data_IF_401976682380
#
_entry.id   IF_401976682380
#
_cell.length_a   1.000
_cell.length_b   1.000
_cell.length_c   1.000
_cell.angle_alpha   90.00
_cell.angle_beta   90.00
_cell.angle_gamma   90.00
#
_symmetry.space_group_name_H-M   'P 1'
#
loop_
_entity.id
_entity.type
_entity.pdbx_description
1 polymer ?
#
# COMPACT_ATOMS: atom_id res chain seq x y z
N UNK A 1 24.25 -5.00 5.21
CA UNK A 1 23.75 -6.35 4.67
C UNK A 1 22.16 -6.57 4.85
N UNK A 2 21.51 -5.95 3.82
CA UNK A 2 19.96 -6.70 3.90
C UNK A 2 19.44 -8.38 3.82
N UNK A 3 19.75 -9.11 5.11
CA UNK A 3 19.43 -10.07 4.75
C UNK A 3 17.42 -10.34 4.75
N UNK A 4 17.37 -11.42 3.91
CA UNK A 4 15.45 -10.92 3.23
C UNK A 4 15.23 -12.98 4.31
N UNK A 5 14.81 -12.34 5.63
CA UNK A 5 14.07 -13.49 5.96
C UNK A 5 13.01 -13.91 5.08
N UNK A 6 12.91 -14.94 4.50
CA UNK A 6 11.62 -15.66 3.62
C UNK A 6 10.92 -16.33 4.68
N UNK A 7 9.63 -16.13 4.47
CA UNK A 7 8.35 -16.42 5.07
C UNK A 7 7.23 -17.07 3.82
N UNK A 8 7.37 -18.14 3.21
CA UNK A 8 6.49 -19.02 2.52
C UNK A 8 5.42 -18.71 3.60
N UNK A 9 4.34 -18.88 3.04
CA UNK A 9 2.91 -19.16 3.29
C UNK A 9 2.36 -20.44 3.73
N UNK A 10 3.25 -21.13 2.93
CA UNK A 10 3.16 -22.57 3.14
C UNK A 10 3.42 -22.91 4.10
N UNK A 11 4.14 -22.64 5.23
CA UNK A 11 4.78 -23.12 6.35
C UNK A 11 4.64 -22.53 7.45
N UNK A 12 4.15 -21.88 7.52
CA UNK A 12 3.60 -21.04 9.45
C UNK A 12 2.63 -22.31 9.86
N UNK A 13 3.27 -23.52 10.31
CA UNK A 13 2.48 -24.20 10.91
C UNK A 13 1.34 -23.15 12.30
N UNK A 14 0.30 -23.57 12.40
CA UNK A 14 -0.69 -22.64 12.96
C UNK A 14 -0.25 -22.21 14.47
N UNK A 15 0.52 -23.21 14.72
CA UNK A 15 1.22 -23.23 16.40
C UNK A 15 1.94 -21.89 15.95
N UNK A 16 2.67 -21.38 15.37
CA UNK A 16 3.94 -20.40 14.94
C UNK A 16 3.42 -18.95 14.58
N UNK A 17 2.01 -19.46 14.13
CA UNK A 17 1.52 -17.79 13.94
C UNK A 17 0.38 -17.47 15.58
N UNK A 18 0.02 -18.52 16.22
CA UNK A 18 -0.50 -18.17 17.55
C UNK A 18 0.59 -17.79 18.49
N UNK A 19 2.06 -18.74 18.24
CA UNK A 19 3.49 -18.18 18.92
C UNK A 19 3.80 -16.64 18.47
N UNK A 20 3.57 -16.17 17.63
CA UNK A 20 4.14 -14.72 16.95
C UNK A 20 2.96 -13.78 17.23
N UNK A 21 1.48 -14.14 17.71
CA UNK A 21 0.75 -13.57 18.31
C UNK A 21 1.01 -13.34 19.54
N UNK A 22 1.17 -14.48 20.33
CA UNK A 22 1.47 -14.73 21.80
C UNK A 22 3.38 -14.16 22.20
N UNK A 23 3.79 -13.94 21.26
CA UNK A 23 5.42 -13.22 21.82
C UNK A 23 4.85 -11.83 21.26
N UNK A 24 3.90 -11.11 20.35
CA UNK A 24 3.56 -9.97 20.41
C UNK A 24 2.59 -9.24 21.47
N UNK A 25 1.87 -10.36 21.92
CA UNK A 25 1.23 -10.35 23.28
C UNK A 25 2.41 -10.10 24.61
N UNK A 26 3.37 -10.61 24.23
CA UNK A 26 4.65 -11.00 25.53
C UNK A 26 5.36 -9.76 25.45
N UNK A 27 5.72 -8.70 24.77
CA UNK A 27 6.84 -8.09 24.23
C UNK A 27 6.27 -6.20 24.58
N UNK A 28 4.62 -5.96 24.62
CA UNK A 28 4.62 -4.64 24.44
C UNK A 28 4.46 -3.86 23.24
N UNK A 29 4.33 -4.72 22.08
CA UNK A 29 4.49 -4.19 20.44
C UNK A 29 3.06 -4.24 20.11
N UNK A 30 1.88 -4.78 21.16
CA UNK A 30 0.32 -5.26 20.81
C UNK A 30 0.12 -3.16 21.28
N UNK A 31 0.50 -2.43 21.85
CA UNK A 31 0.68 -0.73 21.96
C UNK A 31 1.40 -0.24 21.18
N UNK A 32 2.47 -0.37 20.34
CA UNK A 32 2.58 0.28 19.21
C UNK A 32 2.44 0.10 17.82
N UNK A 33 0.98 -0.30 17.94
CA UNK A 33 0.79 -0.60 16.36
C UNK A 33 -0.48 0.56 16.32
N UNK A 34 -0.78 1.30 17.10
CA UNK A 34 -2.32 1.90 17.46
C UNK A 34 -2.59 3.41 17.29
N UNK A 35 -1.49 3.90 16.88
CA UNK A 35 -1.64 5.58 16.99
C UNK A 35 -1.12 5.85 15.51
N UNK A 36 0.02 5.24 14.63
CA UNK A 36 1.46 5.69 13.92
C UNK A 36 1.15 5.04 12.98
N UNK A 37 -0.07 4.17 12.27
CA UNK A 37 -0.25 3.70 10.72
C UNK A 37 -1.28 4.70 10.58
N UNK A 38 -1.49 5.13 9.55
CA UNK A 38 -2.29 5.54 8.18
C UNK A 38 -2.51 3.87 7.21
N UNK A 39 -3.40 4.62 6.63
CA UNK A 39 -3.86 3.71 5.25
C UNK A 39 -3.90 4.35 3.93
N UNK A 40 -3.28 4.14 2.89
CA UNK A 40 -3.09 4.96 1.20
C UNK A 40 -4.44 3.85 0.54
N UNK A 41 -5.22 4.44 0.54
CA UNK A 41 -5.80 4.02 -0.59
C UNK A 41 -5.56 4.26 -2.14
N UNK A 42 -6.27 3.85 -3.07
CA UNK A 42 -5.68 4.41 -4.58
C UNK A 42 -6.80 3.65 -5.25
N UNK A 43 -8.03 5.27 -5.87
CA UNK A 43 -9.44 4.74 -5.97
C UNK A 43 -10.63 4.29 -5.47
N UNK A 44 -11.06 4.71 -5.61
CA UNK A 44 -12.61 4.14 -4.76
C UNK A 44 -13.92 3.97 -5.67
N UNK A 45 -13.98 2.96 -6.58
CA UNK A 45 -15.19 2.50 -7.34
C UNK A 45 -15.08 1.08 -7.54
N UNK A 46 -14.41 0.50 -6.58
CA UNK A 46 -14.49 -1.21 -6.60
C UNK A 46 -15.52 -1.84 -5.91
N UNK A 47 -16.18 -2.78 -6.55
CA UNK A 47 -17.34 -3.77 -5.41
C UNK A 47 -16.93 -4.27 -4.23
N UNK A 48 -15.73 -4.00 -3.93
CA UNK A 48 -15.12 -4.87 -2.86
C UNK A 48 -15.06 -3.68 -1.88
N UNK A 49 -15.57 -2.79 -1.97
CA UNK A 49 -15.19 -1.47 -0.76
C UNK A 49 -16.00 -2.19 1.02
N UNK A 50 -16.96 -2.48 0.40
CA UNK A 50 -17.73 -3.18 1.83
C UNK A 50 -16.48 -4.17 2.64
N UNK A 51 -15.88 -4.55 1.87
CA UNK A 51 -15.32 -5.86 2.45
C UNK A 51 -13.80 -5.31 3.07
N UNK A 52 -13.40 -4.32 2.37
CA UNK A 52 -12.11 -3.78 3.08
C UNK A 52 -12.76 -2.55 4.63
N UNK A 53 -13.94 -2.22 4.42
CA UNK A 53 -14.62 -1.41 5.16
C UNK A 53 -14.90 -2.17 6.69
N UNK A 54 -15.10 -3.37 6.44
CA UNK A 54 -15.22 -4.08 7.40
C UNK A 54 -13.71 -5.57 8.10
N UNK A 55 -12.63 -5.33 7.15
CA UNK A 55 -11.47 -5.43 7.60
C UNK A 55 -11.02 -4.45 8.56
N UNK A 56 -10.74 -3.12 7.98
CA UNK A 56 -10.73 -1.93 8.59
C UNK A 56 -11.00 -1.52 9.67
N UNK A 57 -12.53 -1.68 9.95
CA UNK A 57 -13.15 -1.87 11.04
C UNK A 57 -12.95 -2.41 11.96
N UNK A 58 -12.57 -4.01 11.82
CA UNK A 58 -12.08 -5.22 12.47
C UNK A 58 -10.98 -5.29 12.63
N UNK A 59 -9.72 -4.46 12.10
CA UNK A 59 -8.38 -3.99 12.86
C UNK A 59 -8.93 -2.88 13.75
N UNK A 60 -9.27 -1.90 13.60
CA UNK A 60 -9.68 -0.67 14.78
C UNK A 60 -10.42 -1.92 15.96
N UNK A 61 -11.11 -1.93 16.10
CA UNK A 61 -11.93 -2.98 17.12
C UNK A 61 -10.93 -3.67 17.81
N UNK A 62 -10.01 -4.50 17.38
CA UNK A 62 -9.38 -5.79 17.66
C UNK A 62 -8.17 -4.64 18.28
N UNK A 63 -8.01 -3.41 17.83
CA UNK A 63 -6.76 -2.29 18.57
C UNK A 63 -7.25 -1.85 20.30
N UNK A 64 -8.52 -1.34 19.65
CA UNK A 64 -9.11 -1.04 20.59
C UNK A 64 -9.42 -1.64 21.82
N UNK A 65 -9.55 -2.90 21.67
CA UNK A 65 -9.51 -4.00 22.75
C UNK A 65 -8.32 -4.32 23.37
N UNK A 66 -7.18 -5.05 22.35
CA UNK A 66 -6.10 -4.74 23.02
C UNK A 66 -5.39 -3.73 23.71
N UNK A 67 -6.03 -2.47 23.69
CA UNK A 67 -4.99 -1.46 23.93
C UNK A 67 -6.27 -0.92 25.77
N UNK A 68 -7.15 -2.10 26.25
CA UNK A 68 -7.75 -1.61 27.10
C UNK A 68 -7.62 -2.22 28.45
N UNK A 69 -6.32 -2.36 29.08
CA UNK A 69 -6.12 -2.69 30.54
C UNK A 69 -5.87 -1.39 31.12
N UNK A 70 -6.95 -0.08 30.57
CA UNK A 70 -6.62 0.92 31.06
C UNK A 70 -7.08 2.54 30.71
N UNK A 71 -6.98 2.91 29.62
CA UNK A 71 -7.42 3.81 29.15
C UNK A 71 -8.55 4.21 27.98
N UNK A 72 -9.82 4.58 28.17
CA UNK A 72 -11.24 4.37 27.42
C UNK A 72 -10.91 5.49 25.99
N UNK A 73 -9.44 5.29 25.83
CA UNK A 73 -8.98 5.35 24.39
C UNK A 73 -9.65 5.30 23.43
N UNK A 74 -10.26 5.56 22.19
CA UNK A 74 -10.34 5.32 21.19
C UNK A 74 -9.46 4.99 19.92
N UNK A 75 -9.21 3.77 19.62
CA UNK A 75 -7.76 3.95 18.52
C UNK A 75 -8.08 3.88 17.03
N UNK A 76 -8.05 5.49 16.73
CA UNK A 76 -8.53 5.67 15.41
C UNK A 76 -7.57 5.63 13.89
N UNK A 77 -7.18 4.49 13.15
CA UNK A 77 -6.46 4.33 11.49
C UNK A 77 -7.15 5.58 11.11
N UNK A 78 -5.77 6.71 10.53
CA UNK A 78 -6.53 7.56 9.92
C UNK A 78 -6.10 6.85 8.29
N UNK A 79 -7.57 7.52 7.84
CA UNK A 79 -7.40 6.57 6.36
C UNK A 79 -7.64 8.10 4.94
N UNK A 80 -6.19 7.57 4.56
CA UNK A 80 -5.83 8.53 3.00
C UNK A 80 -6.77 7.84 1.99
N UNK A 81 -7.11 8.72 1.05
CA UNK A 81 -8.41 8.31 -0.08
C UNK A 81 -7.21 8.78 -1.42
N UNK A 82 -6.84 8.34 -1.86
CA UNK A 82 -6.15 8.84 -3.55
C UNK A 82 -7.39 8.63 -4.51
N UNK A 83 -8.00 9.97 -5.12
CA UNK A 83 -8.89 9.80 -5.98
C UNK A 83 -8.47 10.73 -6.90
N UNK A 84 -8.72 10.55 -8.29
CA UNK A 84 -8.72 11.46 -9.87
C UNK A 84 -9.45 12.48 -9.44
N UNK A 85 -9.00 13.72 -10.51
CA UNK A 85 -10.32 14.53 -10.50
C UNK A 85 -11.35 14.16 -11.51
N UNK A 86 -11.69 13.42 -11.88
CA UNK A 86 -12.82 12.59 -12.67
C UNK A 86 -13.64 11.66 -11.51
N UNK A 87 -13.01 11.27 -10.42
CA UNK A 87 -13.88 10.41 -9.26
C UNK A 87 -13.81 10.98 -7.73
N UNK A 88 -13.37 12.55 -7.80
CA UNK A 88 -13.34 12.66 -6.39
C UNK A 88 -14.68 13.19 -5.83
N UNK A 89 -15.88 13.99 -6.94
CA UNK A 89 -16.83 14.42 -5.95
C UNK A 89 -18.08 13.09 -6.25
N UNK A 90 -17.29 12.38 -6.80
CA UNK A 90 -18.59 11.20 -7.14
C UNK A 90 -18.40 10.19 -5.39
N UNK A 91 -16.34 10.16 -5.27
CA UNK A 91 -16.63 9.80 -4.30
C UNK A 91 -16.67 9.92 -2.64
N UNK A 92 -16.50 11.44 -2.82
CA UNK A 92 -16.97 11.96 -1.60
C UNK A 92 -18.47 12.15 -1.01
N UNK A 93 -19.52 12.40 -2.25
CA UNK A 93 -20.45 11.93 -1.82
C UNK A 93 -20.93 10.96 -1.31
N UNK A 94 -19.98 9.56 -1.95
CA UNK A 94 -20.22 8.36 -1.57
C UNK A 94 -20.04 8.24 0.06
N UNK A 95 -19.06 8.86 0.42
CA UNK A 95 -18.93 8.47 1.89
C UNK A 95 -19.91 8.90 2.87
N UNK A 96 -20.26 10.59 2.26
CA UNK A 96 -21.42 11.37 3.01
C UNK A 96 -22.59 10.52 2.88
N UNK A 97 -23.35 10.08 2.13
CA UNK A 97 -24.74 9.92 1.85
C UNK A 97 -24.50 8.31 2.78
N UNK A 98 -23.58 7.80 3.27
CA UNK A 98 -23.41 6.77 3.70
C UNK A 98 -22.63 6.75 5.44
N UNK A 99 -22.98 8.25 5.44
CA UNK A 99 -22.66 8.82 7.15
C UNK A 99 -21.19 8.11 7.34
N UNK A 100 -20.08 8.09 6.37
CA UNK A 100 -18.83 7.72 6.65
C UNK A 100 -18.74 6.26 7.11
N UNK A 101 -19.85 5.56 6.91
CA UNK A 101 -19.92 3.80 7.07
C UNK A 101 -19.52 3.80 8.57
N UNK A 102 -19.96 4.77 9.48
CA UNK A 102 -19.70 5.01 11.08
C UNK A 102 -18.06 5.05 11.65
N UNK A 103 -17.63 5.41 10.61
CA UNK A 103 -16.31 6.14 10.84
C UNK A 103 -16.56 7.64 11.04
N UNK A 104 -15.34 8.52 11.88
CA UNK A 104 -15.78 9.67 12.12
C UNK A 104 -15.14 10.43 10.46
N UNK A 105 -16.04 11.87 10.39
CA UNK A 105 -15.47 12.01 8.78
C UNK A 105 -13.82 12.68 9.45
N UNK A 106 -13.48 13.02 10.44
CA UNK A 106 -12.28 13.76 10.50
C UNK A 106 -10.99 12.64 10.20
N UNK A 107 -11.45 11.20 10.26
CA UNK A 107 -10.39 10.19 10.07
C UNK A 107 -10.50 9.56 8.64
N UNK A 108 -11.17 10.09 7.66
CA UNK A 108 -10.91 9.86 6.44
C UNK A 108 -10.46 11.68 5.75
N UNK A 109 -9.55 11.39 5.28
CA UNK A 109 -8.95 12.50 4.24
C UNK A 109 -8.62 12.21 2.77
N UNK A 110 -9.75 12.83 1.65
CA UNK A 110 -9.28 12.82 0.07
C UNK A 110 -8.33 13.68 0.14
N UNK A 111 -7.71 13.21 -1.24
CA UNK A 111 -7.03 13.91 -2.13
C UNK A 111 -6.61 13.46 -3.23
N UNK A 112 -6.92 14.37 -4.21
CA UNK A 112 -6.10 14.22 -5.70
C UNK A 112 -5.58 13.84 -6.40
N UNK A 113 -4.71 13.00 -6.93
CA UNK A 113 -3.72 12.69 -7.86
C UNK A 113 -3.72 14.20 -8.97
N UNK A 114 -2.63 13.91 -9.76
CA UNK A 114 -2.45 14.71 -10.63
C UNK A 114 -2.84 14.09 -12.04
N UNK A 115 -3.03 15.06 -12.85
CA UNK A 115 -3.40 14.65 -14.59
C UNK A 115 -1.72 15.10 -15.21
N UNK A 116 -2.04 13.88 -16.09
CA UNK A 116 -0.83 14.29 -17.45
C UNK A 116 -1.72 14.43 -18.85
N UNK A 117 -1.50 15.10 -19.77
CA UNK A 117 -1.83 15.40 -21.34
C UNK A 117 -1.71 14.29 -22.21
N UNK A 118 -2.64 13.70 -22.63
CA UNK A 118 -2.63 12.81 -23.42
C UNK A 118 -1.80 13.13 -24.56
N UNK A 119 -1.33 12.52 -25.30
CA UNK A 119 -0.34 12.75 -26.36
C UNK A 119 -0.62 11.69 -27.60
N UNK A 120 -0.93 11.59 -28.72
CA UNK A 120 -0.74 10.96 -29.80
C UNK A 120 0.57 10.62 -30.26
N UNK A 121 0.53 9.41 -31.19
CA UNK A 121 1.70 8.88 -31.52
C UNK A 121 2.71 9.67 -32.37
N UNK A 122 2.14 10.78 -32.79
CA UNK A 122 2.98 12.03 -33.48
C UNK A 122 3.54 12.90 -32.85
N UNK A 123 3.47 12.85 -31.25
CA UNK A 123 3.36 13.89 -30.42
C UNK A 123 2.88 15.05 -30.16
N UNK A 124 1.45 14.92 -30.77
CA UNK A 124 0.42 16.18 -30.65
C UNK A 124 -0.26 15.65 -29.58
N UNK A 125 -0.77 17.39 -28.67
CA UNK A 125 -2.06 16.83 -27.67
C UNK A 125 -3.08 16.36 -28.33
N UNK A 126 -4.16 15.26 -27.61
CA UNK A 126 -5.34 14.91 -27.65
C UNK A 126 -6.33 16.01 -27.22
N UNK A 127 -6.89 17.03 -28.17
CA UNK A 127 -8.43 17.32 -27.55
C UNK A 127 -8.74 16.89 -27.41
N UNK A 128 -9.57 17.21 -25.98
CA UNK A 128 -11.18 16.51 -25.42
C UNK A 128 -12.50 16.91 -26.13
N UNK A 129 -12.01 18.76 -26.24
CA UNK A 129 -12.66 19.29 -26.90
C UNK A 129 -12.14 20.87 -27.91
N UNK A 130 -12.42 21.10 -28.77
CA UNK A 130 -11.32 22.19 -29.69
C UNK A 130 -10.65 23.37 -29.14
N UNK A 131 -10.78 23.72 -27.62
CA UNK A 131 -10.22 24.52 -26.40
C UNK A 131 -10.09 23.97 -25.09
N UNK A 132 -10.50 22.17 -24.68
CA UNK A 132 -9.63 21.58 -23.80
C UNK A 132 -8.99 20.47 -24.44
N UNK A 133 -7.78 20.81 -23.51
CA UNK A 133 -6.47 19.33 -23.70
C UNK A 133 -7.18 18.22 -23.03
N UNK A 134 -7.70 17.30 -23.68
CA UNK A 134 -7.49 15.39 -22.88
C UNK A 134 -6.61 15.09 -21.78
N UNK A 135 -7.05 14.86 -21.10
CA UNK A 135 -6.06 14.67 -19.60
C UNK A 135 -6.24 13.05 -19.26
N UNK A 136 -5.28 12.47 -18.86
CA UNK A 136 -5.74 11.00 -17.87
C UNK A 136 -4.77 11.21 -16.46
N UNK A 137 -5.24 10.34 -15.30
CA UNK A 137 -3.97 10.24 -14.51
C UNK A 137 -3.19 10.14 -14.57
N UNK A 138 -2.07 10.67 -13.73
CA UNK A 138 -0.75 10.25 -13.86
C UNK A 138 -0.01 9.05 -13.12
N UNK A 139 -1.00 7.81 -13.12
CA UNK A 139 -1.01 6.72 -12.69
C UNK A 139 -0.21 6.56 -11.05
N UNK A 140 -0.52 5.53 -10.35
CA UNK A 140 -0.26 4.74 -9.08
C UNK A 140 1.30 5.74 -8.54
N UNK A 141 2.05 6.20 -9.09
CA UNK A 141 3.43 7.42 -9.11
C UNK A 141 2.73 8.38 -8.85
N UNK A 142 2.09 9.27 -9.16
CA UNK A 142 1.37 10.07 -8.92
C UNK A 142 0.79 10.25 -7.60
N UNK A 143 1.01 9.66 -6.83
CA UNK A 143 0.38 9.44 -5.18
C UNK A 143 2.07 10.33 -4.58
N UNK A 144 2.31 10.76 -4.78
CA UNK A 144 3.98 11.19 -4.48
C UNK A 144 3.95 12.39 -4.22
N UNK A 145 3.98 12.72 -5.96
CA UNK A 145 3.26 14.42 -6.08
C UNK A 145 2.11 15.09 -5.05
N UNK A 146 1.08 13.98 -5.16
CA UNK A 146 -0.52 13.89 -4.56
C UNK A 146 -0.10 14.41 -3.28
N UNK A 147 0.71 13.75 -2.22
CA UNK A 147 1.15 13.45 -0.92
C UNK A 147 1.80 14.96 -0.78
N UNK A 148 2.73 15.34 -1.45
CA UNK A 148 3.52 16.68 -1.40
C UNK A 148 3.27 17.96 -1.41
N UNK A 149 1.81 18.04 -2.18
CA UNK A 149 1.18 19.30 -2.74
C UNK A 149 0.11 19.33 -1.94
N UNK A 150 -0.31 18.63 -1.80
CA UNK A 150 -1.40 18.62 -0.66
C UNK A 150 -1.57 18.52 0.74
N UNK A 151 0.12 18.93 1.30
CA UNK A 151 0.86 18.90 2.45
C UNK A 151 0.23 17.45 3.33
N UNK A 152 0.05 16.79 2.80
CA UNK A 152 -0.06 15.52 3.71
C UNK A 152 0.75 15.11 4.37
N UNK A 153 2.19 14.98 3.84
CA UNK A 153 3.03 14.28 5.32
C UNK A 153 3.18 15.44 6.01
N UNK A 154 3.19 16.29 6.13
CA UNK A 154 3.02 17.26 7.33
C UNK A 154 2.20 17.31 7.83
N UNK A 155 0.70 16.89 7.31
CA UNK A 155 -0.72 16.34 8.62
C UNK A 155 -0.36 14.61 9.11
N UNK A 156 0.44 14.02 8.51
CA UNK A 156 0.67 12.84 8.84
C UNK A 156 1.69 12.84 10.25
N UNK A 157 2.52 13.85 9.62
CA UNK A 157 3.57 14.12 10.59
C UNK A 157 2.82 14.93 12.47
N UNK A 158 1.93 15.81 12.12
CA UNK A 158 0.91 16.50 12.96
C UNK A 158 0.67 15.00 13.91
N UNK A 159 -0.18 14.56 12.76
CA UNK A 159 -0.86 13.17 13.79
C UNK A 159 -0.38 12.11 14.35
N UNK A 160 1.05 12.22 14.50
CA UNK A 160 2.26 11.56 15.10
C UNK A 160 2.02 9.90 14.19
N UNK A 161 1.67 9.83 13.02
CA UNK A 161 2.15 9.10 12.23
C UNK A 161 3.45 8.98 11.76
N UNK A 162 3.46 7.53 12.07
CA UNK A 162 5.02 6.52 11.52
C UNK A 162 5.44 5.98 10.82
N UNK A 163 4.07 5.28 10.20
CA UNK A 163 3.92 3.98 8.92
C UNK A 163 2.85 4.22 8.58
N UNK A 164 2.70 4.32 7.07
CA UNK A 164 1.86 4.45 6.11
C UNK A 164 1.65 2.90 4.92
N UNK A 165 0.96 2.33 5.37
CA UNK A 165 0.39 1.22 4.69
C UNK A 165 -0.31 1.81 2.91
N UNK A 166 0.10 1.25 2.02
CA UNK A 166 -0.31 1.76 0.91
C UNK A 166 -0.91 0.11 -0.32
N UNK A 167 -2.09 0.34 -0.17
CA UNK A 167 -2.55 -0.79 -1.12
C UNK A 167 -3.38 -0.27 -2.48
N UNK A 168 -3.80 -1.21 -3.40
CA UNK A 168 -4.68 -0.87 -4.55
C UNK A 168 -5.82 -1.27 -4.56
N UNK A 169 -6.89 -0.51 -4.97
CA UNK A 169 -7.78 -0.65 -4.68
C UNK A 169 -8.87 -2.02 -5.49
N UNK A 170 -7.61 -2.41 -6.32
CA UNK A 170 -8.52 -3.68 -7.62
C UNK A 170 -8.18 -5.07 -6.13
N UNK A 171 -7.65 -5.00 -5.21
CA UNK A 171 -7.13 -6.32 -4.54
C UNK A 171 -8.63 -6.38 -3.40
N UNK A 172 -9.41 -7.25 -4.11
CA UNK A 172 -10.53 -7.93 -3.33
C UNK A 172 -10.08 -8.50 -2.05
N UNK A 173 -9.27 -9.38 -1.91
CA UNK A 173 -8.64 -10.08 -0.94
C UNK A 173 -7.51 -9.59 0.50
N UNK A 174 -7.28 -7.85 0.14
CA UNK A 174 -6.48 -6.81 0.30
C UNK A 174 -6.61 -7.04 1.96
N UNK A 175 -5.93 -7.32 2.96
CA UNK A 175 -5.57 -7.16 4.48
C UNK A 175 -5.48 -5.66 4.57
N UNK A 176 -6.60 -4.98 5.20
CA UNK A 176 -6.55 -3.83 5.17
C UNK A 176 -5.61 -3.44 6.27
N UNK A 177 -4.82 -2.68 6.49
CA UNK A 177 -3.75 -2.66 8.01
C UNK A 177 -3.64 -3.89 8.87
N UNK A 178 -3.14 -4.93 7.83
CA UNK A 178 -2.70 -6.55 8.19
C UNK A 178 -1.73 -6.46 9.67
N UNK A 179 -2.12 -7.02 10.40
CA UNK A 179 -1.20 -6.26 11.76
C UNK A 179 0.26 -7.39 11.70
N UNK A 180 -0.35 -8.60 10.86
CA UNK A 180 0.98 -9.51 11.11
C UNK A 180 2.03 -8.67 10.10
N UNK A 181 1.87 -8.14 9.27
CA UNK A 181 2.75 -7.19 8.20
C UNK A 181 2.99 -5.98 9.16
N UNK A 182 2.43 -5.11 10.05
CA UNK A 182 2.82 -4.05 10.44
C UNK A 182 3.71 -4.28 11.91
N UNK A 183 3.43 -5.67 12.07
CA UNK A 183 4.50 -6.24 13.04
C UNK A 183 5.84 -7.06 12.58
N UNK A 184 5.62 -7.20 11.65
CA UNK A 184 6.79 -7.95 10.88
C UNK A 184 7.84 -6.35 10.56
N UNK A 185 7.34 -5.61 10.17
CA UNK A 185 7.87 -4.15 9.40
C UNK A 185 8.48 -3.71 10.55
N UNK A 186 7.53 -3.35 11.65
CA UNK A 186 8.28 -2.46 12.44
C UNK A 186 9.67 -3.49 13.67
N UNK A 187 9.23 -4.69 13.69
CA UNK A 187 10.55 -5.51 14.02
C UNK A 187 11.65 -6.00 13.55
N UNK A 188 11.50 -5.17 11.76
CA UNK A 188 12.80 -5.25 11.47
C UNK A 188 13.31 -4.29 10.98
N UNK A 189 12.59 -3.18 11.81
CA UNK A 189 13.37 -1.90 11.55
C UNK A 189 13.60 -1.04 9.93
N UNK A 190 12.85 -1.62 9.29
CA UNK A 190 12.94 -1.31 7.92
C UNK A 190 12.30 0.19 7.17
N UNK A 191 13.02 0.75 6.44
CA UNK A 191 12.11 1.81 5.96
C UNK A 191 11.48 1.82 5.18
N UNK A 192 11.26 0.80 4.15
CA UNK A 192 10.03 0.65 3.31
C UNK A 192 10.09 -1.14 3.12
N UNK A 193 8.78 -2.17 2.46
CA UNK A 193 8.79 -3.22 2.54
C UNK A 193 7.46 -3.60 1.50
N UNK A 194 7.31 -4.42 0.91
CA UNK A 194 6.29 -4.78 0.60
C UNK A 194 5.88 -6.29 0.13
N UNK A 195 4.47 -6.44 0.41
CA UNK A 195 3.80 -7.58 0.66
C UNK A 195 4.65 -8.09 -0.84
N UNK A 196 4.94 -9.63 -1.50
CA UNK A 196 4.93 -10.14 -2.73
C UNK A 196 4.05 -11.70 -2.41
N UNK A 197 3.45 -12.28 -3.75
CA UNK A 197 2.87 -12.98 -3.99
C UNK A 197 3.92 -13.92 -5.44
N UNK A 198 3.67 -15.11 -5.01
CA UNK A 198 5.20 -15.58 -5.85
C UNK A 198 4.28 -16.04 -7.15
N UNK A 199 5.03 -15.53 -8.43
CA UNK A 199 4.44 -15.54 -9.84
C UNK A 199 4.00 -16.84 -10.22
N UNK A 200 2.93 -17.03 -10.65
CA UNK A 200 2.61 -18.47 -11.13
C UNK A 200 2.92 -19.11 -12.18
N UNK A 201 3.41 -18.06 -13.11
CA UNK A 201 4.06 -18.86 -14.48
C UNK A 201 4.43 -17.65 -15.25
N UNK A 202 5.29 -18.43 -16.24
CA UNK A 202 6.32 -17.09 -16.79
C UNK A 202 5.84 -15.62 -17.66
N UNK A 203 4.35 -16.01 -18.43
CA UNK A 203 3.71 -15.34 -18.61
C UNK A 203 2.73 -14.16 -17.95
N UNK A 204 3.07 -14.61 -17.03
CA UNK A 204 1.99 -13.86 -15.51
C UNK A 204 2.40 -12.19 -16.22
N UNK A 205 1.27 -11.58 -16.47
CA UNK A 205 1.49 -10.15 -16.30
C UNK A 205 1.33 -8.82 -14.85
N UNK A 206 2.33 -9.29 -14.64
CA UNK A 206 2.82 -8.42 -13.30
C UNK A 206 4.15 -8.63 -12.88
N UNK A 207 4.38 -6.98 -12.52
CA UNK A 207 5.35 -6.28 -12.14
C UNK A 207 6.37 -7.58 -11.28
N UNK A 208 7.46 -7.61 -11.39
CA UNK A 208 8.62 -8.63 -10.46
C UNK A 208 9.17 -7.20 -10.14
N UNK A 209 9.62 -7.76 -8.36
CA UNK A 209 11.04 -6.76 -7.79
C UNK A 209 12.03 -7.75 -8.20
N UNK A 210 13.03 -6.71 -8.57
CA UNK A 210 14.69 -7.27 -9.29
C UNK A 210 15.38 -6.60 -8.47
N UNK A 211 16.59 -6.80 -8.46
CA UNK A 211 18.23 -6.02 -7.44
C UNK A 211 18.41 -5.91 -9.04
N UNK A 212 18.79 -4.53 -9.54
CA UNK A 212 19.63 -4.29 -9.97
C UNK A 212 21.10 -4.22 -9.85
N UNK A 213 21.85 -5.16 -10.34
CA UNK A 213 23.54 -4.88 -10.23
C UNK A 213 23.76 -6.25 -8.60
N UNK A 214 25.02 -6.33 -8.37
CA UNK A 214 25.33 -6.74 -7.55
C UNK A 214 25.29 -5.43 -6.82
N UNK A 215 24.32 -5.57 -5.37
CA UNK A 215 24.14 -4.74 -4.13
C UNK A 215 23.32 -3.35 -4.61
N UNK A 216 22.95 -2.98 -5.98
CA UNK A 216 22.36 -1.97 -6.52
C UNK A 216 20.70 -2.20 -5.68
N UNK A 217 19.88 -0.86 -6.14
CA UNK A 217 18.78 -0.91 -5.44
C UNK A 217 17.29 -2.45 -6.07
N UNK A 218 17.05 -1.93 -5.11
CA UNK A 218 15.22 -3.03 -5.50
C UNK A 218 14.58 -2.15 -6.52
N UNK A 219 14.23 -2.92 -7.44
CA UNK A 219 12.91 -2.32 -8.30
C UNK A 219 12.03 -3.02 -8.56
N UNK A 220 10.63 -2.35 -9.17
CA UNK A 220 9.70 -3.28 -10.13
C UNK A 220 10.40 -3.36 -11.33
N UNK A 221 10.44 -4.36 -12.05
CA UNK A 221 10.14 -4.59 -13.71
C UNK A 221 8.95 -4.78 -14.03
N UNK A 222 8.64 -4.40 -14.64
CA UNK A 222 7.17 -4.09 -15.32
C UNK A 222 6.96 -5.46 -16.25
N UNK A 223 5.87 -6.38 -16.78
CA UNK A 223 6.01 -7.52 -17.38
C UNK A 223 6.08 -6.91 -18.71
N UNK A 224 6.19 -5.43 -19.19
CA UNK A 224 6.05 -5.70 -20.39
C UNK A 224 7.95 -5.24 -21.08
N UNK A 225 8.06 -5.03 -19.64
CA UNK A 225 9.87 -4.28 -19.58
C UNK A 225 10.33 -5.64 -19.63
N UNK A 226 10.04 -6.78 -19.02
CA UNK A 226 10.37 -7.73 -18.85
C UNK A 226 10.85 -9.10 -19.99
N UNK A 227 12.42 -9.25 -20.64
CA UNK A 227 12.08 -10.01 -21.82
C UNK A 227 11.73 -11.36 -21.39
N UNK A 228 11.35 -12.27 -22.73
CA UNK A 228 10.86 -13.32 -22.50
C UNK A 228 11.79 -14.54 -21.70
N UNK A 229 13.18 -14.68 -22.16
CA UNK A 229 13.96 -15.31 -22.11
C UNK A 229 14.13 -14.75 -20.66
N UNK A 230 14.11 -13.74 -19.55
CA UNK A 230 14.64 -13.74 -18.16
C UNK A 230 13.00 -13.94 -17.91
N UNK A 231 12.24 -13.89 -18.34
CA UNK A 231 10.69 -13.63 -17.73
C UNK A 231 10.28 -15.28 -17.62
N UNK A 232 11.22 -16.76 -18.34
CA UNK A 232 11.01 -18.01 -18.09
C UNK A 232 12.25 -18.57 -17.15
N UNK A 233 13.36 -17.51 -17.17
CA UNK A 233 14.78 -17.86 -16.25
C UNK A 233 14.25 -18.56 -14.89
N UNK A 234 15.05 -19.86 -15.20
CA UNK A 234 15.15 -20.86 -13.65
C UNK A 234 16.16 -20.42 -12.60
N UNK A 235 15.80 -20.23 -11.69
CA UNK A 235 17.01 -20.45 -10.82
C UNK A 235 17.72 -22.17 -10.33
N UNK A 236 18.58 -22.11 -11.10
CA UNK A 236 19.01 -23.82 -10.92
C UNK A 236 19.13 -24.47 -9.93
N UNK A 237 19.44 -23.39 -8.50
CA UNK A 237 19.43 -24.36 -7.54
C UNK A 237 18.13 -24.85 -7.09
N UNK A 238 16.91 -23.64 -7.20
CA UNK A 238 15.64 -23.69 -6.24
C UNK A 238 14.57 -24.42 -7.35
N UNK A 239 14.74 -24.57 -8.76
CA UNK A 239 13.93 -25.23 -9.63
C UNK A 239 12.82 -24.10 -10.09
N UNK A 240 13.05 -22.82 -9.65
CA UNK A 240 11.92 -22.17 -9.16
C UNK A 240 12.58 -20.89 -10.84
N UNK A 241 11.21 -20.25 -11.41
CA UNK A 241 11.50 -19.08 -11.71
C UNK A 241 12.34 -17.97 -10.85
N UNK A 242 13.25 -17.48 -11.47
CA UNK A 242 14.41 -16.56 -10.82
C UNK A 242 14.01 -15.53 -10.43
N UNK A 243 12.92 -14.50 -11.57
CA UNK A 243 12.49 -13.64 -10.63
C UNK A 243 10.59 -13.87 -11.17
N UNK A 244 10.27 -14.34 -9.54
CA UNK A 244 9.22 -15.38 -8.90
C UNK A 244 8.21 -14.34 -7.83
N UNK A 245 9.01 -12.80 -7.73
CA UNK A 245 8.26 -11.92 -6.08
C UNK A 245 7.88 -10.68 -6.67
N UNK A 246 6.11 -11.37 -7.65
CA UNK A 246 5.47 -10.46 -8.02
C UNK A 246 4.82 -9.33 -7.33
N UNK A 247 4.77 -7.94 -7.52
CA UNK A 247 4.27 -6.93 -7.10
C UNK A 247 2.79 -7.26 -6.85
N UNK A 248 2.18 -7.01 -5.67
CA UNK A 248 0.74 -6.81 -5.45
C UNK A 248 0.18 -5.63 -5.29
N UNK A 249 0.87 -4.57 -5.20
CA UNK A 249 0.73 -3.33 -5.00
C UNK A 249 0.74 -3.39 -3.48
N UNK A 250 1.08 -3.61 -2.46
CA UNK A 250 0.85 -3.89 -1.51
C UNK A 250 2.28 -3.47 -0.82
N UNK A 251 2.29 -2.05 -0.41
CA UNK A 251 3.83 -1.18 0.64
C UNK A 251 3.46 -0.88 1.66
N UNK A 252 4.25 -0.83 2.38
CA UNK A 252 4.44 -0.15 3.71
C UNK A 252 6.17 0.78 4.01
N UNK A 253 5.48 1.62 4.58
CA UNK A 253 6.78 2.87 4.32
C UNK A 253 6.91 3.79 5.83
N UNK A 254 7.92 3.86 6.06
CA UNK A 254 8.03 4.64 6.98
C UNK A 254 8.16 6.31 6.59
N UNK A 255 7.17 6.93 7.65
CA UNK A 255 6.88 8.82 7.11
C UNK A 255 8.35 9.27 6.92
N UNK A 256 9.40 9.14 7.69
CA UNK A 256 10.97 9.13 7.33
C UNK A 256 11.17 9.25 6.10
N UNK A 257 10.93 7.82 5.79
CA UNK A 257 11.35 7.95 4.23
C UNK A 257 10.29 8.46 3.33
N UNK A 258 9.43 8.53 3.52
CA UNK A 258 8.13 9.60 3.27
C UNK A 258 8.78 10.90 2.70
N UNK A 259 9.64 11.51 3.78
CA UNK A 259 10.15 12.81 3.91
C UNK A 259 10.95 13.50 3.24
N UNK A 260 11.98 12.33 3.34
CA UNK A 260 13.72 12.16 2.43
C UNK A 260 13.76 12.20 1.72
N UNK A 261 12.75 11.44 1.12
CA UNK A 261 12.86 11.29 -0.63
C UNK A 261 12.05 12.46 -1.41
N UNK A 262 13.07 13.21 -2.08
CA UNK A 262 12.78 14.18 -2.76
C UNK A 262 12.48 13.43 -4.18
N UNK A 263 13.08 12.38 -4.26
CA UNK A 263 13.04 11.66 -4.98
C UNK A 263 12.15 9.97 -4.40
N UNK A 264 11.04 9.34 -4.57
CA UNK A 264 10.64 8.78 -4.09
C UNK A 264 10.73 7.55 -5.37
N UNK A 265 11.03 6.31 -5.40
CA UNK A 265 11.73 5.06 -5.97
C UNK A 265 10.23 4.90 -7.29
#
# INVERSE_FOLDING_TARGET
MCEFRHISSCSVPAKSHQKLVEQLQGQGLEVQIQKDVSILDFHLASPFFNFKLREFLCVQRLAAQASSEGSGSSVSIHWYIMTSPFTDEATQKFFENHKYFGLEANQVTFFQQGTIPCVSNDGRFIMETPFKVAKAPDGNGGVYSALKYSKLLEDMASRGIKYVDCYGVDNALVRVADPAFVGYFIDKGVAAAAKVVRKAYPQEKVGVFVRRGKGGPLTVVEYNELDQSLASAINQQTGRLRFCWSNVCLHMFTLDFSKSSGKWP
#
